data_IF_559083719350
#
_entry.id   IF_559083719350
#
_cell.length_a   1.000
_cell.length_b   1.000
_cell.length_c   1.000
_cell.angle_alpha   90.00
_cell.angle_beta   90.00
_cell.angle_gamma   90.00
#
_symmetry.space_group_name_H-M   'P 1'
#
loop_
_entity.id
_entity.type
_entity.pdbx_description
1 polymer ?
#
# COMPACT_ATOMS: atom_id res chain seq x y z
N UNK A 1 -19.65 8.30 -0.74
CA UNK A 1 -19.93 7.17 -0.77
C UNK A 1 -18.85 7.11 0.61
N UNK A 2 -17.13 7.18 0.72
CA UNK A 2 -16.33 7.52 1.77
C UNK A 2 -17.08 7.83 2.97
N UNK A 3 -17.13 9.19 3.19
CA UNK A 3 -18.44 9.59 4.04
C UNK A 3 -19.49 8.92 4.85
N UNK A 4 -19.88 8.19 4.13
CA UNK A 4 -21.43 7.18 4.78
C UNK A 4 -20.26 5.97 5.09
N UNK A 5 -19.31 5.64 4.56
CA UNK A 5 -18.74 4.01 5.39
C UNK A 5 -17.85 4.63 6.17
N UNK A 6 -17.27 5.93 6.61
CA UNK A 6 -16.50 6.34 7.69
C UNK A 6 -17.63 6.96 9.12
N UNK A 7 -18.92 7.41 8.60
CA UNK A 7 -20.15 7.73 9.57
C UNK A 7 -20.22 6.15 10.46
N UNK A 8 -20.49 5.36 9.28
CA UNK A 8 -20.81 3.89 9.72
C UNK A 8 -19.59 3.07 10.78
N UNK A 9 -18.42 3.45 10.25
CA UNK A 9 -16.99 2.90 11.13
C UNK A 9 -17.35 3.72 12.31
N UNK A 10 -17.21 5.31 12.49
CA UNK A 10 -16.85 5.75 13.66
C UNK A 10 -18.13 5.14 14.54
N UNK A 11 -19.31 4.91 14.03
CA UNK A 11 -20.34 4.87 15.32
C UNK A 11 -19.86 3.45 16.12
N UNK A 12 -18.91 2.40 15.26
CA UNK A 12 -18.83 1.19 15.67
C UNK A 12 -17.12 1.45 16.15
N UNK A 13 -16.54 2.59 16.21
CA UNK A 13 -15.57 2.42 17.36
C UNK A 13 -14.52 2.07 16.16
N UNK A 14 -14.47 2.06 15.00
CA UNK A 14 -13.41 1.46 14.48
C UNK A 14 -13.17 3.03 13.31
N UNK A 15 -12.06 2.63 12.39
CA UNK A 15 -11.31 4.05 11.58
C UNK A 15 -11.54 2.98 9.99
N UNK A 16 -12.18 4.20 9.03
CA UNK A 16 -12.25 3.92 8.20
C UNK A 16 -11.08 4.66 7.24
N UNK A 17 -10.35 4.17 6.12
CA UNK A 17 -9.57 4.36 5.04
C UNK A 17 -10.28 4.36 3.73
N UNK A 18 -10.13 5.54 2.96
CA UNK A 18 -10.09 5.27 1.33
C UNK A 18 -8.90 4.83 1.11
N UNK A 19 -9.36 3.46 0.21
CA UNK A 19 -7.85 2.77 -0.60
C UNK A 19 -7.82 3.24 -2.33
N UNK A 20 -8.81 4.30 -2.59
CA UNK A 20 -8.32 4.95 -3.80
C UNK A 20 -10.14 4.29 -4.71
N UNK A 21 -9.68 5.05 -6.07
CA UNK A 21 -10.66 4.41 -6.74
C UNK A 21 -10.06 3.53 -8.11
N UNK A 22 -10.11 2.39 -7.93
CA UNK A 22 -9.44 1.26 -9.06
C UNK A 22 -10.46 0.96 -10.51
N UNK A 23 -9.67 0.70 -11.20
CA UNK A 23 -10.23 -0.05 -12.39
C UNK A 23 -11.24 0.80 -13.12
N UNK A 24 -11.05 2.51 -12.66
CA UNK A 24 -12.34 3.47 -13.35
C UNK A 24 -12.37 3.14 -14.97
N UNK A 25 -13.87 2.90 -15.32
CA UNK A 25 -14.32 2.84 -16.47
C UNK A 25 -15.34 3.79 -16.86
N UNK A 26 -15.33 4.97 -17.25
CA UNK A 26 -16.07 6.24 -17.25
C UNK A 26 -17.21 5.89 -18.15
N UNK A 27 -17.39 5.00 -18.94
CA UNK A 27 -18.62 3.99 -19.77
C UNK A 27 -19.35 3.15 -18.51
N UNK A 28 -18.57 2.29 -17.59
CA UNK A 28 -19.43 0.84 -17.37
C UNK A 28 -19.28 0.84 -15.64
N UNK A 29 -18.40 1.33 -15.04
CA UNK A 29 -18.05 1.37 -13.94
C UNK A 29 -17.08 2.17 -13.32
N UNK A 30 -16.84 1.81 -11.57
CA UNK A 30 -15.54 2.38 -11.17
C UNK A 30 -15.47 1.61 -9.62
N UNK A 31 -14.44 1.29 -9.01
CA UNK A 31 -14.06 0.05 -8.36
C UNK A 31 -13.55 0.93 -7.26
N UNK A 32 -13.91 0.97 -5.71
CA UNK A 32 -13.46 1.52 -4.46
C UNK A 32 -13.50 1.23 -3.34
N UNK A 33 -12.12 1.30 -3.08
CA UNK A 33 -11.75 0.14 -1.68
C UNK A 33 -11.81 0.96 -0.49
N UNK A 34 -12.57 0.26 0.54
CA UNK A 34 -12.39 0.54 1.99
C UNK A 34 -11.90 0.12 3.15
N UNK A 35 -11.03 0.51 3.74
CA UNK A 35 -9.93 -0.48 4.72
C UNK A 35 -10.75 0.10 6.15
N UNK A 36 -11.18 -0.99 6.75
CA UNK A 36 -12.24 -0.84 8.16
C UNK A 36 -10.76 -1.32 9.02
N UNK A 37 -10.63 -0.76 9.92
CA UNK A 37 -9.71 -1.27 10.82
C UNK A 37 -10.31 -0.73 12.50
N UNK A 38 -9.33 -1.63 13.46
CA UNK A 38 -9.65 -1.39 14.86
C UNK A 38 -8.35 -0.02 15.23
N UNK A 39 -8.36 0.86 15.67
CA UNK A 39 -7.96 1.64 16.13
C UNK A 39 -7.17 1.27 17.12
N UNK A 40 -6.11 1.61 17.44
CA UNK A 40 -5.03 1.55 18.08
C UNK A 40 -4.98 2.43 18.81
N UNK A 41 -4.51 2.24 20.42
CA UNK A 41 -4.69 3.40 21.75
C UNK A 41 -4.29 4.67 21.12
N UNK A 42 -3.15 4.90 20.27
CA UNK A 42 -2.68 6.17 19.59
C UNK A 42 -4.30 6.87 18.69
N UNK A 43 -5.07 5.79 18.26
CA UNK A 43 -6.11 6.46 17.44
C UNK A 43 -5.79 6.11 15.51
N UNK A 44 -4.37 5.62 15.28
CA UNK A 44 -4.13 4.73 13.88
C UNK A 44 -4.11 3.46 13.74
N UNK A 45 -4.48 3.40 12.58
CA UNK A 45 -5.12 2.21 12.24
C UNK A 45 -3.84 0.84 12.05
N UNK A 46 -4.48 -0.24 13.00
CA UNK A 46 -3.70 -1.19 12.92
C UNK A 46 -3.40 -1.94 10.84
N UNK A 47 -2.45 -1.79 10.48
CA UNK A 47 -1.71 -1.92 9.02
C UNK A 47 -1.20 -3.36 9.50
N UNK A 48 -1.19 -4.08 8.89
CA UNK A 48 -0.63 -5.76 9.10
C UNK A 48 0.16 -5.67 8.17
N UNK A 49 0.26 -5.08 7.11
CA UNK A 49 1.19 -5.47 5.76
C UNK A 49 2.42 -4.25 5.98
N UNK A 50 2.10 -3.33 6.62
CA UNK A 50 2.87 -2.61 7.23
C UNK A 50 4.17 -2.91 7.81
N UNK A 51 3.26 -3.30 9.41
CA UNK A 51 3.86 -4.24 10.35
C UNK A 51 4.89 -5.34 9.82
N UNK A 52 4.49 -6.43 8.79
CA UNK A 52 5.01 -7.18 8.45
C UNK A 52 6.04 -6.44 7.21
N UNK A 53 6.18 -5.41 6.67
CA UNK A 53 7.30 -4.96 6.00
C UNK A 53 8.11 -4.36 6.60
N UNK A 54 7.87 -3.49 7.48
CA UNK A 54 8.90 -3.03 8.74
C UNK A 54 9.50 -4.12 9.34
N UNK A 55 9.49 -5.36 9.53
CA UNK A 55 9.67 -6.39 10.49
C UNK A 55 10.71 -7.01 9.72
N UNK A 56 10.84 -7.51 8.55
CA UNK A 56 11.21 -7.81 6.86
C UNK A 56 12.53 -6.83 6.05
N UNK A 57 12.17 -5.34 6.46
CA UNK A 57 12.47 -4.89 5.20
C UNK A 57 14.04 -5.14 5.31
N UNK A 58 14.91 -5.13 6.32
CA UNK A 58 16.27 -5.03 6.65
C UNK A 58 17.14 -6.19 5.41
N UNK A 59 16.11 -7.64 6.16
CA UNK A 59 16.31 -8.37 5.18
C UNK A 59 16.61 -8.66 3.56
N UNK A 60 15.22 -7.96 3.01
CA UNK A 60 15.41 -7.09 2.02
C UNK A 60 16.31 -6.41 0.98
N UNK A 61 16.95 -5.48 2.15
CA UNK A 61 17.93 -4.40 1.52
C UNK A 61 16.92 -3.29 1.56
N UNK A 62 16.13 -3.03 2.17
CA UNK A 62 14.89 -1.97 2.24
C UNK A 62 15.26 -1.10 3.91
N UNK A 63 14.74 0.32 3.66
CA UNK A 63 14.58 0.33 5.30
C UNK A 63 13.21 0.44 5.45
N UNK A 64 12.73 0.45 6.93
CA UNK A 64 10.79 0.06 7.82
C UNK A 64 10.44 1.16 6.77
N UNK A 65 11.18 2.70 6.85
CA UNK A 65 10.50 3.63 6.35
C UNK A 65 10.34 3.59 4.79
N UNK A 66 10.81 2.52 3.89
CA UNK A 66 10.12 2.81 2.75
C UNK A 66 8.79 2.16 2.34
N UNK A 67 8.15 1.71 3.27
CA UNK A 67 6.82 1.55 3.12
C UNK A 67 6.46 2.36 3.00
N UNK A 68 5.52 2.87 1.96
CA UNK A 68 4.27 3.60 1.35
C UNK A 68 5.11 4.60 0.67
N UNK A 69 6.74 4.58 0.46
CA UNK A 69 7.43 5.23 -0.69
C UNK A 69 7.22 5.14 -2.15
N UNK A 70 7.11 5.85 -2.72
CA UNK A 70 6.67 5.83 -4.12
C UNK A 70 8.64 6.03 -5.23
N UNK A 71 8.86 5.09 -6.03
CA UNK A 71 9.56 5.14 -6.95
C UNK A 71 9.11 5.24 -8.41
N UNK A 72 9.74 5.48 -9.44
CA UNK A 72 9.58 5.57 -11.06
C UNK A 72 10.24 4.38 -11.60
N UNK A 73 9.65 3.64 -12.25
CA UNK A 73 10.21 2.73 -13.51
C UNK A 73 9.49 2.68 -14.81
N UNK A 74 10.51 3.01 -15.52
CA UNK A 74 9.94 3.34 -16.88
C UNK A 74 9.28 4.71 -17.24
N UNK A 75 7.79 4.41 -17.24
CA UNK A 75 6.91 6.26 -17.30
C UNK A 75 5.82 6.16 -16.71
N UNK A 76 5.94 4.93 -15.27
CA UNK A 76 4.77 4.62 -13.82
C UNK A 76 5.66 4.42 -13.15
N UNK A 77 4.72 5.46 -12.25
CA UNK A 77 5.16 5.34 -10.20
C UNK A 77 4.46 4.39 -10.02
N UNK A 78 5.22 3.89 -8.44
CA UNK A 78 4.58 2.90 -7.85
C UNK A 78 4.48 3.29 -6.47
N UNK A 79 3.80 2.92 -5.41
CA UNK A 79 3.53 2.95 -4.32
C UNK A 79 4.51 1.58 -3.19
N UNK A 80 5.24 1.73 -2.93
CA UNK A 80 5.75 0.22 -1.70
C UNK A 80 4.20 0.02 -1.08
N UNK A 81 3.71 -1.41 -0.97
CA UNK A 81 2.57 -1.68 -0.31
C UNK A 81 2.99 -2.59 0.64
N UNK A 82 4.01 -3.80 0.35
CA UNK A 82 4.24 -4.60 1.60
C UNK A 82 5.18 -5.91 1.34
N UNK A 83 5.68 -6.64 1.58
CA UNK A 83 6.62 -7.90 1.63
C UNK A 83 5.96 -9.02 1.84
N UNK A 84 6.19 -10.29 0.71
CA UNK A 84 5.65 -11.34 1.12
C UNK A 84 6.90 -12.63 0.82
N UNK A 85 7.03 -12.96 1.98
CA UNK A 85 8.48 -13.58 2.09
C UNK A 85 8.23 -15.51 1.19
N UNK A 86 6.90 -15.75 1.24
CA UNK A 86 6.58 -17.08 0.00
C UNK A 86 6.86 -16.77 -1.07
N UNK A 87 6.88 -15.57 -1.60
CA UNK A 87 7.35 -15.39 -2.93
C UNK A 87 9.03 -14.97 -3.21
N UNK A 88 9.85 -15.45 -3.31
CA UNK A 88 11.33 -15.94 -3.22
C UNK A 88 11.67 -15.09 -4.64
N UNK A 89 11.51 -14.83 -5.95
CA UNK A 89 11.79 -14.21 -6.80
C UNK A 89 11.45 -12.63 -6.76
N UNK A 90 10.15 -12.27 -6.23
CA UNK A 90 9.05 -11.16 -6.39
C UNK A 90 8.52 -10.98 -4.61
N UNK A 91 9.48 -10.51 -4.03
CA UNK A 91 9.13 -9.95 -2.67
C UNK A 91 7.97 -9.12 -2.24
N UNK A 92 8.33 -7.98 -3.03
CA UNK A 92 8.19 -6.79 -2.62
C UNK A 92 6.41 -6.37 -3.86
N UNK A 93 5.61 -6.15 -2.86
CA UNK A 93 4.53 -5.61 -3.36
C UNK A 93 4.46 -4.08 -3.55
N UNK A 94 4.08 -3.81 -4.87
CA UNK A 94 3.83 -2.19 -4.88
C UNK A 94 2.75 -1.79 -5.47
N UNK A 95 2.05 -1.03 -5.64
CA UNK A 95 0.64 -0.23 -6.41
C UNK A 95 0.91 0.79 -6.96
N UNK A 96 0.93 0.56 -8.29
CA UNK A 96 0.97 1.85 -9.06
C UNK A 96 -0.28 3.15 -9.18
N UNK A 97 0.48 4.48 -8.79
CA UNK A 97 -0.47 5.02 -8.20
C UNK A 97 -1.46 5.45 -9.30
N UNK A 98 -1.39 6.36 -10.37
CA UNK A 98 -2.76 6.12 -11.13
C UNK A 98 -4.16 5.24 -11.13
N UNK A 99 -3.78 4.24 -11.07
CA UNK A 99 -5.34 3.04 -10.99
C UNK A 99 -5.27 2.00 -9.58
N UNK A 100 -4.06 2.03 -8.55
CA UNK A 100 -3.76 1.47 -7.46
C UNK A 100 -3.88 0.19 -7.75
N UNK A 101 -3.34 -0.64 -9.43
CA UNK A 101 -2.90 -1.44 -9.82
C UNK A 101 -1.64 -2.19 -8.93
N UNK A 102 -1.94 -3.38 -8.56
CA UNK A 102 -0.45 -4.86 -7.70
C UNK A 102 -0.09 -4.81 -8.32
N UNK A 103 1.19 -4.41 -8.58
CA UNK A 103 2.70 -5.38 -9.15
C UNK A 103 3.88 -5.62 -8.20
N UNK A 104 4.23 -6.80 -8.60
CA UNK A 104 5.72 -7.03 -7.28
C UNK A 104 6.71 -7.20 -8.15
N UNK A 105 8.00 -6.86 -7.58
CA UNK A 105 9.30 -6.41 -7.94
C UNK A 105 10.10 -7.42 -7.00
N UNK A 106 11.82 -7.29 -7.32
CA UNK A 106 12.67 -7.96 -6.83
C UNK A 106 12.69 -7.20 -6.14
N UNK A 107 13.60 -7.46 -4.89
CA UNK A 107 14.15 -6.70 -3.10
C UNK A 107 15.41 -6.02 -4.38
N UNK A 108 16.40 -6.09 -4.45
CA UNK A 108 17.29 -5.18 -4.91
C UNK A 108 16.80 -4.05 -6.38
N UNK A 109 15.59 -4.87 -7.25
CA UNK A 109 15.40 -3.45 -8.75
C UNK A 109 14.82 -2.32 -7.33
N UNK A 110 13.87 -2.46 -6.58
CA UNK A 110 12.82 -1.58 -5.36
C UNK A 110 13.99 -0.87 -4.42
N UNK A 111 15.29 -1.55 -4.37
CA UNK A 111 15.83 -0.41 -3.29
C UNK A 111 17.07 -0.12 -3.88
N UNK A 112 17.41 -0.30 -5.21
CA UNK A 112 17.87 0.92 -6.10
C UNK A 112 17.13 1.93 -6.84
N UNK A 113 15.81 2.03 -6.98
CA UNK A 113 15.07 2.35 -7.62
C UNK A 113 14.46 3.44 -6.27
N UNK A 114 14.67 3.41 -4.91
CA UNK A 114 14.25 3.98 -4.12
C UNK A 114 15.37 4.98 -3.78
N UNK A 115 16.87 4.36 -3.78
CA UNK A 115 18.01 5.54 -3.56
C UNK A 115 18.03 6.48 -4.54
N UNK A 116 17.53 5.69 -6.05
CA UNK A 116 17.80 6.63 -7.12
C UNK A 116 16.48 8.12 -6.90
N UNK A 117 15.75 8.21 -5.81
CA UNK A 117 14.90 9.33 -5.87
C UNK A 117 14.84 10.18 -4.04
N UNK A 118 16.34 9.68 -4.16
CA UNK A 118 16.70 10.22 -2.77
C UNK A 118 17.52 11.68 -3.01
#
# INVERSE_FOLDING_TARGET
MLEACCQVAQKHGLLAESLGVKAMNLRWNFEFGIRVSIPLADGTALNPERILFEALAEEYGLLPDDYGREFSTGRERFRVAGIDPRRPRYPISAERIPDGQGFKFTADHVALLLKAEE
#
